data_IF_492886964474
#
_entry.id   IF_492886964474
#
_cell.length_a   1.000
_cell.length_b   1.000
_cell.length_c   1.000
_cell.angle_alpha   90.00
_cell.angle_beta   90.00
_cell.angle_gamma   90.00
#
_symmetry.space_group_name_H-M   'P 1'
#
loop_
_entity.id
_entity.type
_entity.pdbx_description
1 polymer ?
#
# COMPACT_ATOMS: atom_id res chain seq x y z
N UNK A 1 -38.21 34.57 -23.34
CA UNK A 1 -37.27 34.13 -24.28
C UNK A 1 -36.08 33.69 -23.17
N UNK A 2 -35.87 32.35 -22.78
CA UNK A 2 -36.27 31.07 -23.58
C UNK A 2 -35.38 30.60 -23.92
N UNK A 3 -34.54 30.01 -23.27
CA UNK A 3 -33.72 29.06 -23.45
C UNK A 3 -31.58 29.04 -23.12
N UNK A 4 -31.30 28.58 -22.51
CA UNK A 4 -30.30 28.04 -22.31
C UNK A 4 -29.94 27.49 -20.64
N UNK A 5 -30.71 26.29 -21.03
CA UNK A 5 -30.44 25.31 -19.97
C UNK A 5 -29.62 24.34 -21.42
N UNK A 6 -28.35 25.15 -21.53
CA UNK A 6 -27.31 24.10 -22.37
C UNK A 6 -26.87 22.58 -21.47
N UNK A 7 -27.90 21.87 -21.52
CA UNK A 7 -26.87 20.46 -21.20
C UNK A 7 -26.08 20.21 -21.79
N UNK A 8 -25.15 19.59 -20.99
CA UNK A 8 -23.79 20.03 -21.69
C UNK A 8 -23.52 19.09 -22.58
N UNK A 9 -22.99 19.36 -23.78
CA UNK A 9 -23.28 18.35 -25.15
C UNK A 9 -22.37 17.18 -24.18
N UNK A 10 -22.05 15.96 -25.15
CA UNK A 10 -21.80 14.92 -24.28
C UNK A 10 -20.13 15.34 -25.03
N UNK A 11 -19.74 15.95 -25.82
CA UNK A 11 -18.54 16.16 -25.95
C UNK A 11 -17.86 17.40 -24.74
N UNK A 12 -18.64 18.16 -23.93
CA UNK A 12 -18.17 18.79 -22.86
C UNK A 12 -18.15 18.25 -21.88
N UNK A 13 -19.32 17.24 -21.59
CA UNK A 13 -18.95 16.35 -20.49
C UNK A 13 -17.50 15.38 -20.64
N UNK A 14 -16.92 15.06 -21.39
CA UNK A 14 -16.11 13.94 -22.15
C UNK A 14 -14.78 15.17 -21.65
N UNK A 15 -15.01 16.23 -22.13
CA UNK A 15 -13.66 17.46 -22.34
C UNK A 15 -13.33 17.90 -20.91
N UNK A 16 -14.42 17.73 -20.34
CA UNK A 16 -14.52 18.03 -18.06
C UNK A 16 -13.81 16.63 -17.32
N UNK A 17 -14.29 15.71 -18.33
CA UNK A 17 -13.41 14.46 -17.45
C UNK A 17 -11.62 13.92 -18.38
N UNK A 18 -11.35 14.51 -19.41
CA UNK A 18 -10.71 14.58 -19.73
C UNK A 18 -9.58 15.54 -18.98
N UNK A 19 -9.95 16.80 -18.61
CA UNK A 19 -9.77 18.36 -18.12
C UNK A 19 -9.18 17.61 -16.42
N UNK A 20 -10.22 16.74 -16.08
CA UNK A 20 -9.63 16.11 -14.43
C UNK A 20 -8.46 15.44 -14.78
N UNK A 21 -8.42 14.03 -15.47
CA UNK A 21 -7.32 13.37 -15.50
C UNK A 21 -6.41 13.87 -15.71
N UNK A 22 -6.40 14.54 -16.77
CA UNK A 22 -4.61 15.49 -17.27
C UNK A 22 -4.26 16.42 -15.77
N UNK A 23 -5.18 16.80 -15.10
CA UNK A 23 -4.73 17.28 -13.70
C UNK A 23 -4.23 16.66 -12.55
N UNK A 24 -5.09 15.61 -12.72
CA UNK A 24 -4.40 14.57 -11.85
C UNK A 24 -3.50 13.68 -11.85
N UNK A 25 -3.12 13.51 -13.11
CA UNK A 25 -1.84 13.00 -13.79
C UNK A 25 -0.44 13.53 -13.80
N UNK A 26 -0.53 14.94 -13.26
CA UNK A 26 0.22 16.25 -13.15
C UNK A 26 1.37 15.45 -11.53
N UNK A 27 2.58 14.91 -12.04
CA UNK A 27 2.87 14.30 -10.73
C UNK A 27 3.60 15.32 -9.38
N UNK A 28 2.30 16.47 -9.64
CA UNK A 28 2.58 17.91 -8.21
C UNK A 28 1.44 17.22 -7.33
N UNK A 29 0.54 17.04 -7.80
CA UNK A 29 -0.47 16.95 -6.61
C UNK A 29 -0.39 15.88 -5.63
N UNK A 30 0.06 14.76 -5.83
CA UNK A 30 0.31 13.85 -4.94
C UNK A 30 1.38 14.12 -3.89
N UNK A 31 2.56 14.81 -4.31
CA UNK A 31 3.39 15.51 -3.52
C UNK A 31 2.92 16.26 -2.50
N UNK A 32 2.23 17.43 -2.57
CA UNK A 32 1.36 18.49 -1.60
C UNK A 32 0.13 17.17 -0.90
N UNK A 33 0.39 16.44 -0.56
CA UNK A 33 -0.57 15.24 0.09
C UNK A 33 0.64 14.48 0.72
N UNK A 34 1.91 14.58 0.86
CA UNK A 34 2.62 13.65 1.47
C UNK A 34 3.23 14.69 2.58
N UNK A 35 2.67 16.11 2.50
CA UNK A 35 3.34 17.48 3.22
C UNK A 35 2.56 17.52 4.41
N UNK A 36 1.75 16.88 4.83
CA UNK A 36 1.20 16.98 6.62
C UNK A 36 1.59 15.96 7.69
N UNK A 37 2.42 17.13 8.69
CA UNK A 37 3.83 16.29 9.74
C UNK A 37 2.10 15.20 10.35
N UNK A 38 2.65 13.87 9.95
CA UNK A 38 2.25 12.78 11.01
C UNK A 38 2.28 13.58 12.31
N UNK A 39 2.03 14.18 12.88
CA UNK A 39 2.44 14.52 14.99
C UNK A 39 1.74 13.30 15.69
N UNK A 40 1.49 11.96 15.35
CA UNK A 40 0.44 10.63 15.99
C UNK A 40 1.29 9.34 15.80
N UNK A 41 2.63 9.33 15.59
CA UNK A 41 2.96 7.82 15.86
C UNK A 41 3.88 7.98 16.90
N UNK A 42 3.88 7.08 18.37
CA UNK A 42 4.09 7.27 19.26
C UNK A 42 5.18 6.61 19.04
N UNK A 43 6.60 6.82 18.83
CA UNK A 43 8.15 6.22 18.74
C UNK A 43 8.18 5.06 20.23
N UNK A 44 7.82 3.67 19.76
CA UNK A 44 7.37 2.80 20.56
C UNK A 44 8.99 2.26 20.60
N UNK A 45 10.20 2.61 20.66
CA UNK A 45 11.65 2.66 20.88
C UNK A 45 12.40 3.13 21.98
N UNK A 46 11.62 4.14 22.62
CA UNK A 46 12.57 5.27 23.45
C UNK A 46 12.50 5.16 24.99
N UNK A 47 12.02 4.06 25.12
CA UNK A 47 12.27 3.44 27.06
C UNK A 47 12.22 1.69 27.15
N UNK A 48 14.02 1.47 26.77
CA UNK A 48 14.01 0.49 27.85
C UNK A 48 15.40 1.12 27.78
N UNK A 49 15.82 1.85 28.95
CA UNK A 49 17.10 2.43 29.29
C UNK A 49 16.34 2.75 31.03
N UNK A 50 16.06 2.04 31.94
CA UNK A 50 15.93 2.49 33.42
C UNK A 50 16.36 1.24 33.99
N UNK A 51 17.42 1.39 34.37
CA UNK A 51 17.98 0.69 35.68
C UNK A 51 17.42 -0.31 36.67
N UNK A 52 18.16 -1.47 36.17
CA UNK A 52 18.74 -2.54 36.89
C UNK A 52 20.77 -2.47 37.57
N UNK A 53 20.56 -1.56 38.48
CA UNK A 53 21.88 -1.65 39.41
C UNK A 53 22.58 -3.06 39.73
N UNK A 54 23.53 -3.55 39.09
CA UNK A 54 24.50 -3.91 40.07
C UNK A 54 25.59 -4.80 38.96
N UNK A 55 27.01 -4.01 38.79
CA UNK A 55 28.05 -4.55 38.78
C UNK A 55 29.11 -3.77 38.44
N UNK A 56 29.82 -2.69 39.33
CA UNK A 56 30.75 -2.27 38.65
C UNK A 56 32.14 -2.66 38.55
N UNK A 57 32.50 -3.05 37.44
CA UNK A 57 34.21 -3.06 37.33
C UNK A 57 34.88 -2.86 36.55
N UNK A 58 34.92 -1.34 35.78
CA UNK A 58 36.68 -1.24 35.36
C UNK A 58 36.59 -1.72 33.37
N UNK A 59 36.46 -0.84 32.61
CA UNK A 59 37.39 -0.22 31.65
C UNK A 59 36.84 0.66 31.10
N UNK A 60 37.78 1.83 31.17
CA UNK A 60 37.04 3.16 30.02
C UNK A 60 37.94 3.36 28.86
N UNK A 61 38.56 3.07 27.91
CA UNK A 61 39.26 3.42 27.11
C UNK A 61 38.83 3.39 25.63
N UNK A 62 38.55 4.38 25.33
CA UNK A 62 37.93 5.44 23.67
C UNK A 62 38.59 4.03 22.75
N UNK A 63 37.67 4.32 21.74
CA UNK A 63 38.06 3.93 20.13
C UNK A 63 37.17 3.90 19.05
N UNK A 64 36.86 4.76 18.63
CA UNK A 64 35.65 5.31 17.26
C UNK A 64 36.11 4.60 16.38
N UNK A 65 35.75 3.63 15.89
CA UNK A 65 35.65 2.40 14.96
C UNK A 65 36.31 1.26 15.26
N UNK A 66 35.73 0.02 14.83
CA UNK A 66 36.86 -0.65 14.49
C UNK A 66 36.39 -2.38 14.98
N UNK A 67 34.66 -2.64 15.14
CA UNK A 67 35.06 -4.31 15.10
C UNK A 67 34.08 -4.08 13.74
N UNK A 68 34.85 -4.64 12.59
CA UNK A 68 34.00 -4.58 11.22
C UNK A 68 33.75 -6.24 11.68
N UNK A 69 32.68 -6.75 12.17
CA UNK A 69 32.33 -8.26 12.66
C UNK A 69 32.66 -9.71 11.55
N UNK A 70 32.55 -8.52 10.61
CA UNK A 70 32.57 -10.01 9.31
C UNK A 70 33.70 -9.60 8.13
N UNK A 71 34.65 -9.59 8.15
CA UNK A 71 35.94 -9.60 7.15
C UNK A 71 34.96 -9.25 5.63
N UNK A 72 35.70 -8.50 4.79
CA UNK A 72 35.26 -8.27 3.63
C UNK A 72 35.30 -9.16 2.53
N UNK A 73 36.23 -10.10 2.94
CA UNK A 73 36.45 -11.49 1.99
C UNK A 73 35.13 -12.38 2.35
N UNK A 74 34.76 -12.62 3.83
CA UNK A 74 33.52 -13.57 4.49
C UNK A 74 32.47 -12.86 3.71
N UNK A 75 32.23 -11.62 3.69
CA UNK A 75 31.05 -10.81 2.99
C UNK A 75 30.56 -11.28 1.60
N UNK A 76 32.11 -11.17 1.08
CA UNK A 76 31.96 -11.62 -0.77
C UNK A 76 31.95 -13.04 -0.37
N UNK A 77 32.49 -13.94 0.48
CA UNK A 77 31.81 -15.40 0.24
C UNK A 77 30.86 -15.64 0.34
N UNK A 78 29.79 -14.64 1.23
CA UNK A 78 28.28 -15.06 1.39
C UNK A 78 27.54 -14.90 0.09
N UNK A 79 28.11 -13.41 -0.64
CA UNK A 79 27.15 -13.28 -1.59
C UNK A 79 27.47 -14.21 -2.84
N UNK A 80 28.51 -14.78 -2.82
CA UNK A 80 28.92 -15.92 -3.84
C UNK A 80 27.94 -16.98 -3.49
N UNK A 81 28.13 -17.77 -2.01
CA UNK A 81 27.43 -18.91 -1.66
C UNK A 81 25.70 -18.57 -1.89
N UNK A 82 25.16 -17.24 -1.97
CA UNK A 82 23.40 -16.98 -2.20
C UNK A 82 23.22 -16.96 -3.92
N UNK A 83 24.24 -16.15 -4.42
CA UNK A 83 24.06 -16.39 -6.10
C UNK A 83 24.73 -18.14 -6.58
N UNK A 84 25.11 -18.37 -5.60
CA UNK A 84 24.91 -20.29 -6.72
C UNK A 84 23.72 -20.92 -5.80
N UNK A 85 23.24 -20.69 -4.90
CA UNK A 85 22.12 -21.34 -4.15
C UNK A 85 21.23 -20.40 -5.31
N UNK A 86 20.77 -19.17 -5.30
CA UNK A 86 19.87 -18.89 -6.97
C UNK A 86 20.11 -19.19 -8.09
N UNK A 87 21.47 -19.50 -8.69
CA UNK A 87 21.72 -20.08 -10.09
C UNK A 87 20.79 -21.54 -9.77
N UNK A 88 21.17 -22.31 -8.56
CA UNK A 88 20.81 -23.83 -7.99
C UNK A 88 18.92 -24.04 -8.57
N UNK A 89 18.51 -23.14 -7.84
CA UNK A 89 16.87 -22.79 -7.94
C UNK A 89 16.20 -22.47 -9.22
N UNK A 90 17.52 -21.68 -9.82
CA UNK A 90 16.94 -21.19 -11.46
C UNK A 90 15.66 -21.65 -12.20
N UNK A 91 16.41 -23.35 -12.23
CA UNK A 91 15.91 -24.16 -13.17
C UNK A 91 14.60 -24.64 -12.41
N UNK A 92 14.44 -24.46 -11.54
CA UNK A 92 13.22 -25.39 -10.91
C UNK A 92 12.27 -24.21 -10.30
N UNK A 93 12.77 -22.77 -10.48
CA UNK A 93 11.68 -21.64 -10.16
C UNK A 93 11.21 -21.79 -11.99
N UNK A 94 12.21 -21.73 -13.32
CA UNK A 94 11.54 -21.49 -14.41
C UNK A 94 10.48 -23.04 -15.07
N UNK A 95 10.99 -24.18 -14.37
CA UNK A 95 10.06 -25.57 -14.85
C UNK A 95 8.58 -24.95 -14.44
N UNK A 96 9.05 -24.38 -12.99
CA UNK A 96 7.62 -24.41 -11.97
C UNK A 96 6.94 -23.21 -12.82
N UNK A 97 7.32 -21.93 -13.60
CA UNK A 97 6.84 -20.74 -14.40
C UNK A 97 6.19 -21.47 -15.76
N UNK A 98 6.93 -22.77 -16.43
CA UNK A 98 6.82 -23.39 -17.86
C UNK A 98 5.67 -24.34 -17.00
N UNK A 99 5.39 -24.96 -16.41
CA UNK A 99 4.32 -25.85 -15.64
C UNK A 99 3.09 -24.71 -15.45
N UNK A 100 3.00 -24.13 -15.28
CA UNK A 100 1.60 -23.32 -14.89
C UNK A 100 1.49 -22.56 -16.73
N UNK A 101 0.17 -23.67 -17.11
CA UNK A 101 -0.25 -22.87 -18.49
C UNK A 101 -0.62 -21.33 -18.62
N UNK A 102 -0.17 -20.63 -19.20
CA UNK A 102 -0.99 -19.10 -18.96
C UNK A 102 -2.72 -19.07 -19.27
N UNK A 103 -2.99 -20.12 -19.06
CA UNK A 103 -4.78 -20.22 -19.24
C UNK A 103 -4.86 -21.55 -18.28
N UNK A 104 -4.10 -21.89 -17.45
CA UNK A 104 -4.67 -22.77 -15.97
C UNK A 104 -5.67 -21.96 -15.24
N UNK A 105 -6.79 -22.53 -14.36
CA UNK A 105 -7.65 -22.30 -13.71
C UNK A 105 -6.18 -22.24 -12.43
N UNK A 106 -6.07 -20.77 -11.92
CA UNK A 106 -4.86 -20.97 -10.61
C UNK A 106 -5.79 -21.01 -9.49
N UNK A 107 -5.18 -20.93 -8.26
CA UNK A 107 -5.29 -21.53 -7.30
C UNK A 107 -6.67 -19.95 -6.92
N UNK A 108 -5.90 -18.65 -7.11
CA UNK A 108 -7.00 -17.63 -6.54
C UNK A 108 -7.88 -17.56 -7.63
N UNK A 109 -8.18 -17.91 -8.59
CA UNK A 109 -9.45 -18.19 -9.32
C UNK A 109 -10.30 -19.33 -8.61
N UNK A 110 -9.96 -20.60 -8.04
CA UNK A 110 -10.53 -21.14 -7.04
C UNK A 110 -11.21 -20.27 -5.52
N UNK A 111 -10.07 -20.06 -5.44
CA UNK A 111 -9.99 -19.41 -4.13
C UNK A 111 -11.60 -18.19 -3.82
N UNK A 112 -11.23 -17.14 -5.64
CA UNK A 112 -12.27 -15.88 -5.35
C UNK A 112 -13.64 -16.99 -5.69
N UNK A 113 -13.70 -17.76 -6.40
CA UNK A 113 -15.02 -18.73 -7.12
C UNK A 113 -15.66 -18.95 -5.52
N UNK A 114 -14.93 -19.56 -4.59
CA UNK A 114 -15.56 -20.14 -3.47
C UNK A 114 -15.62 -18.60 -2.71
N UNK A 115 -15.16 -17.84 -2.25
CA UNK A 115 -16.08 -16.51 -2.08
C UNK A 115 -16.73 -15.60 -2.87
N UNK A 116 -16.74 -15.75 -3.75
CA UNK A 116 -17.96 -14.66 -4.36
C UNK A 116 -19.25 -15.32 -3.61
N UNK A 117 -19.74 -16.27 -3.49
CA UNK A 117 -21.04 -16.20 -2.38
C UNK A 117 -21.25 -15.81 -1.43
N UNK A 118 -20.36 -15.88 -0.40
CA UNK A 118 -20.45 -15.10 1.02
C UNK A 118 -20.40 -13.67 0.49
N UNK A 119 -19.24 -12.97 -0.05
CA UNK A 119 -19.37 -11.75 -0.55
C UNK A 119 -20.73 -11.15 -1.02
N UNK A 120 -21.31 -11.50 -1.96
CA UNK A 120 -22.59 -11.61 -2.39
C UNK A 120 -23.21 -11.30 -1.50
N UNK A 121 -23.64 -12.50 -0.52
CA UNK A 121 -24.51 -12.77 0.46
C UNK A 121 -24.45 -10.98 1.56
N UNK A 122 -23.01 -10.76 1.77
CA UNK A 122 -22.80 -9.90 2.80
C UNK A 122 -23.44 -8.59 1.94
N UNK A 123 -22.86 -8.23 0.63
CA UNK A 123 -23.23 -7.17 -0.09
C UNK A 123 -24.83 -7.16 -0.10
N UNK A 124 -25.29 -8.16 -0.44
CA UNK A 124 -26.96 -7.67 -0.48
C UNK A 124 -27.27 -7.47 0.76
N UNK A 125 -26.79 -7.87 1.94
CA UNK A 125 -27.27 -7.34 3.15
C UNK A 125 -26.99 -6.12 3.86
N UNK A 126 -25.91 -5.55 3.61
CA UNK A 126 -24.99 -4.48 4.03
C UNK A 126 -25.36 -3.52 3.27
N UNK A 127 -25.05 -3.62 1.73
CA UNK A 127 -24.94 -2.43 1.19
C UNK A 127 -26.18 -1.45 0.79
N UNK A 128 -27.55 -1.91 1.08
CA UNK A 128 -28.67 -1.17 1.24
C UNK A 128 -28.27 0.20 2.33
N UNK A 129 -28.26 -0.15 3.40
CA UNK A 129 -28.04 0.49 4.56
C UNK A 129 -27.22 1.56 4.51
N UNK A 130 -25.66 0.98 3.91
CA UNK A 130 -24.64 1.85 3.49
C UNK A 130 -24.83 3.06 2.50
N UNK A 131 -25.44 2.80 1.17
CA UNK A 131 -26.31 3.46 0.67
C UNK A 131 -27.07 4.89 0.70
N UNK A 132 -28.31 4.17 1.76
CA UNK A 132 -28.96 4.86 2.48
C UNK A 132 -28.51 6.36 2.97
N UNK A 133 -27.34 5.83 3.98
CA UNK A 133 -26.75 6.62 4.46
C UNK A 133 -25.79 7.69 4.12
N UNK A 134 -25.22 7.14 2.57
CA UNK A 134 -24.56 8.13 2.07
C UNK A 134 -24.97 8.90 1.41
N UNK A 135 -26.37 8.47 0.55
CA UNK A 135 -27.72 9.28 -0.10
C UNK A 135 -28.29 10.37 0.45
N UNK A 136 -28.91 9.64 1.92
CA UNK A 136 -28.72 10.86 2.72
C UNK A 136 -27.95 12.39 3.40
N UNK A 137 -26.74 11.78 3.41
CA UNK A 137 -25.31 12.58 3.53
C UNK A 137 -25.26 13.67 2.59
N UNK A 138 -25.49 12.78 1.13
CA UNK A 138 -25.66 13.85 -0.04
C UNK A 138 -26.33 14.52 -0.16
N UNK A 139 -27.96 14.10 0.03
CA UNK A 139 -29.32 15.38 -0.05
C UNK A 139 -28.81 16.23 1.17
N UNK A 140 -28.70 16.02 2.38
CA UNK A 140 -28.25 16.98 3.16
C UNK A 140 -27.51 18.25 3.11
N UNK A 141 -26.44 17.46 2.12
CA UNK A 141 -25.37 18.57 1.77
C UNK A 141 -26.07 19.64 0.87
N UNK A 142 -26.34 18.70 -0.31
CA UNK A 142 -27.34 20.12 -1.36
C UNK A 142 -28.30 20.76 -0.91
N UNK A 143 -29.25 20.08 -0.23
CA UNK A 143 -30.46 21.25 0.69
C UNK A 143 -29.74 21.94 1.87
N UNK A 144 -28.60 22.12 1.65
CA UNK A 144 -28.28 22.96 2.88
C UNK A 144 -28.51 22.78 4.60
N UNK A 145 -29.25 21.34 4.67
CA UNK A 145 -30.05 21.07 5.35
C UNK A 145 -29.25 20.42 6.71
N UNK A 146 -28.03 21.47 7.45
CA UNK A 146 -27.22 20.12 8.59
C UNK A 146 -28.44 20.04 9.26
N UNK A 147 -28.62 18.66 9.67
CA UNK A 147 -29.19 17.85 10.73
C UNK A 147 -27.78 17.49 11.51
#
# INVERSE_FOLDING_TARGET
>A
MGDMSREPSMEDILSSIRRVIARDEAPGARAQRAAAPSEDILDLNEEEDDAVAESTLDDSGAATGQEELVSVASADAARQSLEALTAAMAPAAAAAAATVPAGGRSLEDVVVDAMRPMLKQWLDANLPAMVESMVAREISRITGKRL
#
